data_IF_281479855008
#
_entry.id   IF_281479855008
#
_cell.length_a   1.000
_cell.length_b   1.000
_cell.length_c   1.000
_cell.angle_alpha   90.00
_cell.angle_beta   90.00
_cell.angle_gamma   90.00
#
_symmetry.space_group_name_H-M   'P 1'
#
loop_
_entity.id
_entity.type
_entity.pdbx_description
1 polymer ?
#
# COMPACT_ATOMS: atom_id res chain seq x y z
N UNK A 1 14.16 15.71 3.68
CA UNK A 1 14.84 14.72 5.26
C UNK A 1 13.40 13.55 5.72
N UNK A 2 12.85 13.94 5.54
CA UNK A 2 11.45 12.87 6.44
C UNK A 2 11.54 11.13 5.64
N UNK A 3 11.77 11.42 3.93
CA UNK A 3 11.74 10.47 3.32
C UNK A 3 13.11 9.28 3.40
N UNK A 4 14.47 10.67 3.78
CA UNK A 4 15.85 9.90 3.72
C UNK A 4 15.75 8.82 4.90
N UNK A 5 15.07 9.58 6.23
CA UNK A 5 14.66 8.77 7.52
C UNK A 5 13.86 7.70 7.52
N UNK A 6 12.82 7.61 6.39
CA UNK A 6 11.97 6.45 6.55
C UNK A 6 13.02 5.31 5.73
N UNK A 7 13.79 5.70 4.59
CA UNK A 7 14.69 4.63 4.34
C UNK A 7 15.89 4.15 4.96
N UNK A 8 16.45 4.83 5.74
CA UNK A 8 17.39 4.63 7.07
C UNK A 8 16.88 3.54 7.87
N UNK A 9 15.20 3.95 8.32
CA UNK A 9 14.32 3.22 9.08
C UNK A 9 14.22 1.81 8.43
N UNK A 10 13.75 2.12 7.34
CA UNK A 10 13.33 1.12 6.52
C UNK A 10 14.68 0.20 6.32
N UNK A 11 15.65 0.36 5.89
CA UNK A 11 17.33 -0.41 5.72
C UNK A 11 17.14 -1.18 7.34
N UNK A 12 17.46 -0.27 8.04
CA UNK A 12 17.77 -0.98 9.73
C UNK A 12 17.03 -1.99 9.66
N UNK A 13 15.40 -1.79 9.32
CA UNK A 13 14.35 -2.63 9.63
C UNK A 13 14.81 -4.17 8.74
N UNK A 14 14.88 -4.04 7.89
CA UNK A 14 15.05 -5.06 6.95
C UNK A 14 16.48 -5.99 7.40
N UNK A 15 17.38 -5.09 7.84
CA UNK A 15 19.11 -5.69 8.46
C UNK A 15 18.31 -6.71 9.92
N UNK A 16 17.68 -6.23 10.15
CA UNK A 16 17.30 -6.55 11.48
C UNK A 16 16.18 -8.25 11.56
N UNK A 17 15.40 -8.47 10.56
CA UNK A 17 14.94 -9.54 10.24
C UNK A 17 16.00 -10.99 9.99
N UNK A 18 16.22 -11.95 11.16
CA UNK A 18 17.21 -13.25 10.32
C UNK A 18 17.00 -13.85 9.51
N UNK A 19 17.83 -14.90 9.72
CA UNK A 19 17.18 -16.39 8.48
C UNK A 19 15.70 -16.47 8.43
N UNK A 20 15.69 -16.72 9.93
CA UNK A 20 14.50 -17.16 10.53
C UNK A 20 12.89 -16.80 10.05
N UNK A 21 13.26 -15.25 9.46
CA UNK A 21 12.09 -14.18 9.47
C UNK A 21 11.61 -13.84 11.07
N UNK A 22 12.43 -13.94 11.77
CA UNK A 22 12.24 -13.18 13.43
C UNK A 22 12.56 -11.95 13.36
N UNK A 23 11.92 -10.63 13.78
CA UNK A 23 12.26 -9.45 13.92
C UNK A 23 12.90 -9.02 14.63
N UNK A 24 14.53 -8.75 14.68
CA UNK A 24 14.87 -8.68 16.07
C UNK A 24 15.05 -7.22 16.96
N UNK A 25 13.88 -6.37 15.78
CA UNK A 25 13.67 -5.02 16.18
C UNK A 25 12.00 -4.69 16.91
N UNK A 26 11.79 -5.05 17.89
CA UNK A 26 10.22 -5.59 18.31
C UNK A 26 9.33 -4.27 18.19
N UNK A 27 10.31 -3.33 19.08
CA UNK A 27 9.56 -1.51 18.86
C UNK A 27 9.66 -1.15 17.75
N UNK A 28 10.08 -1.81 16.17
CA UNK A 28 9.34 -0.57 15.32
C UNK A 28 7.66 -1.20 15.02
N UNK A 29 7.14 -2.06 15.56
CA UNK A 29 5.93 -2.30 14.97
C UNK A 29 4.70 -1.33 15.91
N UNK A 30 5.61 -1.33 17.39
CA UNK A 30 4.86 -0.22 17.82
C UNK A 30 4.92 0.97 17.47
N UNK A 31 6.05 1.57 17.05
CA UNK A 31 6.44 2.79 16.30
C UNK A 31 5.62 2.54 15.37
N UNK A 32 5.84 1.91 14.35
CA UNK A 32 4.80 1.95 12.84
C UNK A 32 2.90 2.45 13.40
N UNK A 33 2.84 1.28 14.29
CA UNK A 33 1.35 1.98 14.46
C UNK A 33 1.25 2.95 15.17
N UNK A 34 2.02 3.41 16.27
CA UNK A 34 1.51 4.97 16.57
C UNK A 34 1.68 6.19 15.75
N UNK A 35 2.56 5.60 14.83
CA UNK A 35 3.03 6.73 13.52
C UNK A 35 1.83 6.71 12.90
N UNK A 36 1.03 5.54 12.23
CA UNK A 36 -0.34 5.79 11.50
C UNK A 36 -1.25 5.56 12.24
N UNK A 37 -1.45 6.15 13.22
CA UNK A 37 -2.70 6.51 14.33
C UNK A 37 -2.57 7.96 15.05
N UNK A 38 -1.29 8.47 14.59
CA UNK A 38 -1.42 9.81 15.03
C UNK A 38 -2.34 10.62 14.28
N UNK A 39 -2.48 12.24 14.84
CA UNK A 39 -3.58 12.98 14.08
C UNK A 39 -2.43 14.02 12.75
N UNK A 40 -1.24 13.64 13.24
CA UNK A 40 -0.28 14.21 11.97
C UNK A 40 -0.41 13.09 10.34
N UNK A 41 -0.73 14.07 9.29
CA UNK A 41 -1.18 13.05 7.97
C UNK A 41 0.39 13.03 7.59
N UNK A 42 1.61 13.57 7.85
CA UNK A 42 2.79 13.07 7.57
C UNK A 42 3.72 12.21 8.36
N UNK A 43 3.03 11.89 10.10
CA UNK A 43 3.21 10.69 10.85
C UNK A 43 2.62 9.79 10.11
N UNK A 44 1.53 9.73 9.75
CA UNK A 44 0.61 8.66 9.01
C UNK A 44 1.60 7.89 7.51
N UNK A 45 1.88 9.15 6.84
CA UNK A 45 2.57 8.89 5.64
C UNK A 45 3.54 8.14 5.56
N UNK A 46 4.72 8.91 6.95
CA UNK A 46 5.94 8.28 7.30
C UNK A 46 6.04 6.60 7.57
N UNK A 47 4.54 6.16 8.50
CA UNK A 47 4.38 4.42 8.70
C UNK A 47 4.02 3.97 7.34
N UNK A 48 3.21 4.45 6.78
CA UNK A 48 2.83 3.96 5.25
C UNK A 48 3.78 3.72 4.82
N UNK A 49 5.09 4.71 4.14
CA UNK A 49 6.04 4.73 3.50
C UNK A 49 7.51 3.28 3.61
N UNK A 50 7.33 3.33 5.54
CA UNK A 50 8.58 2.64 5.55
C UNK A 50 7.57 1.23 5.24
N UNK A 51 6.70 0.85 5.87
CA UNK A 51 5.67 -0.50 5.26
C UNK A 51 5.95 -0.56 3.72
N UNK A 52 5.65 0.33 2.91
CA UNK A 52 6.10 0.20 1.83
C UNK A 52 7.69 -0.36 1.07
N UNK A 53 8.29 0.03 1.80
CA UNK A 53 9.98 -0.54 1.42
C UNK A 53 10.25 -1.73 2.37
N UNK A 54 9.50 -1.99 3.29
CA UNK A 54 9.38 -3.13 4.06
C UNK A 54 8.19 -3.91 4.38
N UNK A 55 7.64 -4.53 3.41
CA UNK A 55 6.72 -5.05 3.75
C UNK A 55 6.26 -6.54 4.64
N UNK A 56 7.19 -6.90 4.48
CA UNK A 56 7.43 -8.21 5.47
C UNK A 56 8.15 -7.96 6.74
N UNK A 57 7.88 -6.55 7.21
CA UNK A 57 8.85 -5.96 8.78
C UNK A 57 8.01 -7.18 9.54
N UNK A 58 6.96 -7.37 9.71
CA UNK A 58 6.29 -8.47 10.76
C UNK A 58 6.59 -9.73 10.47
N UNK A 59 7.36 -10.06 10.25
CA UNK A 59 8.42 -11.91 9.75
C UNK A 59 7.04 -12.64 10.13
N UNK A 60 7.49 -13.67 11.24
CA UNK A 60 6.82 -14.56 11.09
C UNK A 60 5.48 -14.01 12.91
N UNK A 61 5.39 -13.04 12.76
CA UNK A 61 4.34 -12.19 13.68
C UNK A 61 3.19 -12.08 12.54
N UNK A 62 3.47 -12.05 11.39
CA UNK A 62 2.30 -11.04 10.48
C UNK A 62 0.70 -11.40 10.48
N UNK A 63 0.59 -12.80 10.42
CA UNK A 63 -0.55 -13.38 10.67
C UNK A 63 -1.14 -12.78 12.11
N UNK A 64 -0.68 -12.77 13.00
CA UNK A 64 -1.00 -12.42 14.24
C UNK A 64 -1.63 -10.86 13.93
N UNK A 65 -1.14 -9.99 13.46
CA UNK A 65 -1.21 -8.35 12.78
C UNK A 65 -1.99 -8.20 11.56
N UNK A 66 -2.13 -9.50 10.97
CA UNK A 66 -2.76 -9.41 9.70
C UNK A 66 -4.43 -8.10 9.23
N UNK A 67 -4.98 -8.58 10.18
CA UNK A 67 -6.56 -7.73 10.68
C UNK A 67 -6.26 -6.09 10.67
N UNK A 68 -5.10 -6.30 11.99
CA UNK A 68 -4.59 -4.80 12.25
C UNK A 68 -4.29 -4.11 10.81
N UNK A 69 -3.52 -4.66 10.13
CA UNK A 69 -2.74 -4.13 9.33
C UNK A 69 -3.74 -3.72 8.02
N UNK A 70 -5.07 -4.25 8.07
CA UNK A 70 -6.13 -4.21 7.09
C UNK A 70 -6.62 -2.93 7.42
N UNK A 71 -7.17 -2.78 8.99
CA UNK A 71 -7.39 -1.83 9.24
C UNK A 71 -7.33 -0.83 9.31
N UNK A 72 -5.49 -0.44 9.27
CA UNK A 72 -4.54 0.55 8.90
C UNK A 72 -4.67 0.89 7.55
N UNK A 73 -4.31 -0.23 6.58
CA UNK A 73 -5.04 0.46 5.26
C UNK A 73 -6.38 1.00 5.31
N UNK A 74 -6.68 0.26 5.62
CA UNK A 74 -8.63 1.04 5.70
C UNK A 74 -8.75 2.63 5.60
N UNK A 75 -8.26 2.70 6.85
CA UNK A 75 -8.78 4.24 7.55
C UNK A 75 -7.37 5.02 6.79
N UNK A 76 -6.54 4.68 6.29
CA UNK A 76 -5.53 5.56 5.52
C UNK A 76 -5.91 5.65 4.27
N UNK A 77 -6.73 5.12 3.68
CA UNK A 77 -7.71 5.05 2.27
C UNK A 77 -8.93 5.79 2.06
N UNK A 78 -9.35 6.41 3.45
CA UNK A 78 -10.64 7.08 3.92
C UNK A 78 -10.19 8.64 3.32
N UNK A 79 -11.98 9.07 2.33
CA UNK A 79 -11.69 10.00 1.65
C UNK A 79 -11.30 11.33 2.27
N UNK A 80 -11.60 10.98 4.08
CA UNK A 80 -10.94 11.87 4.68
C UNK A 80 -9.44 12.37 5.06
N UNK A 81 -9.06 10.90 4.78
CA UNK A 81 -7.36 11.40 4.94
C UNK A 81 -7.04 11.99 4.39
N UNK A 82 -5.33 12.73 3.94
CA UNK A 82 -4.93 13.93 3.57
C UNK A 82 -4.58 12.82 1.94
N UNK A 83 -4.45 13.80 1.08
CA UNK A 83 -4.00 13.05 -0.04
C UNK A 83 -2.92 11.99 -0.14
N UNK A 84 -2.19 12.79 0.66
CA UNK A 84 -0.14 12.25 0.27
C UNK A 84 -0.75 10.56 1.41
N UNK A 85 -1.00 10.60 1.99
CA UNK A 85 -1.99 9.06 2.82
C UNK A 85 -2.54 8.30 2.14
N UNK A 86 -3.90 8.82 1.72
CA UNK A 86 -4.16 7.94 0.62
C UNK A 86 -3.19 7.46 -0.22
N UNK A 87 -2.38 7.88 -0.78
CA UNK A 87 -1.62 7.31 -1.79
C UNK A 87 -0.27 6.78 -1.68
N UNK A 88 -0.09 6.88 0.08
CA UNK A 88 1.41 6.36 0.25
C UNK A 88 0.11 5.11 0.62
N UNK A 89 -0.88 5.12 0.84
CA UNK A 89 -1.91 3.28 1.39
C UNK A 89 -1.80 2.77 0.06
N UNK A 90 -2.58 3.31 -0.54
CA UNK A 90 -2.39 2.62 -1.91
C UNK A 90 -1.40 1.45 -2.53
N UNK A 91 0.09 2.35 -2.63
CA UNK A 91 1.62 1.92 -2.37
C UNK A 91 1.79 0.66 -1.26
N UNK A 92 1.74 1.10 -0.14
CA UNK A 92 1.64 0.27 0.82
C UNK A 92 1.12 -1.13 0.45
N UNK A 93 -0.67 -0.73 0.32
CA UNK A 93 -1.53 -2.07 -0.11
C UNK A 93 -0.90 -3.09 -1.31
N UNK A 94 -0.70 -2.21 -2.27
CA UNK A 94 0.05 -2.62 -3.25
C UNK A 94 1.71 -3.39 -3.25
N UNK A 95 2.65 -2.83 -2.19
CA UNK A 95 3.59 -3.53 -2.30
C UNK A 95 3.58 -4.99 -0.76
N UNK A 96 2.48 -4.84 0.07
CA UNK A 96 1.89 -6.06 0.23
C UNK A 96 1.44 -7.07 -0.34
N UNK A 97 0.67 -7.02 -1.03
CA UNK A 97 -0.13 -7.57 -1.91
C UNK A 97 0.95 -8.16 -2.59
N UNK A 98 2.02 -7.67 -3.59
CA UNK A 98 2.54 -8.14 -4.93
C UNK A 98 4.04 -8.98 -3.48
N UNK A 99 3.98 -8.78 -2.46
CA UNK A 99 4.98 -9.98 -1.32
C UNK A 99 4.08 -10.74 -1.38
N UNK A 100 3.06 -10.99 -1.35
CA UNK A 100 2.00 -12.09 -0.83
C UNK A 100 1.54 -12.75 -2.21
N UNK A 101 2.28 -12.59 -3.27
CA UNK A 101 1.60 -12.84 -4.44
C UNK A 101 0.61 -14.27 -4.50
N UNK A 102 1.02 -15.18 -4.28
CA UNK A 102 1.07 -16.67 -4.20
C UNK A 102 -0.34 -16.64 -3.39
N UNK A 103 -0.78 -15.95 -2.61
CA UNK A 103 -1.47 -16.08 -0.93
C UNK A 103 -2.82 -15.84 -1.40
N UNK A 104 -3.98 -16.87 -2.07
CA UNK A 104 -5.17 -16.36 -2.98
C UNK A 104 -6.24 -15.74 -1.27
N UNK A 105 -5.77 -16.42 -0.05
CA UNK A 105 -6.91 -16.32 1.15
C UNK A 105 -6.27 -15.16 1.29
N UNK A 106 -4.88 -14.48 1.31
CA UNK A 106 -4.79 -13.01 1.69
C UNK A 106 -5.31 -11.65 0.84
N UNK A 107 -5.64 -12.66 -0.45
CA UNK A 107 -6.00 -11.39 -1.51
C UNK A 107 -7.85 -11.09 -1.14
N UNK A 108 -8.04 -12.57 -1.18
CA UNK A 108 -9.90 -12.30 -1.03
C UNK A 108 -9.80 -11.53 0.66
N UNK A 109 -8.83 -11.39 1.52
CA UNK A 109 -8.76 -10.70 2.83
C UNK A 109 -8.94 -9.61 2.37
N UNK A 110 -7.67 -8.74 2.02
CA UNK A 110 -7.96 -7.19 1.52
C UNK A 110 -8.69 -7.01 0.36
N UNK A 111 -9.91 -7.76 -0.40
CA UNK A 111 -9.94 -7.63 -1.72
C UNK A 111 -11.46 -6.34 -1.58
N UNK A 112 -11.91 -6.36 -0.88
CA UNK A 112 -12.84 -4.96 0.15
C UNK A 112 -11.90 -3.42 0.12
N UNK A 113 -10.97 -3.21 0.49
CA UNK A 113 -9.93 -2.41 -0.25
C UNK A 113 -10.03 -1.86 -1.28
N UNK A 114 -10.21 -2.62 -2.44
CA UNK A 114 -9.73 -2.71 -3.84
C UNK A 114 -10.78 -1.29 -4.60
N UNK A 115 -11.94 -1.33 -4.17
CA UNK A 115 -12.41 -0.18 -5.03
C UNK A 115 -12.40 1.18 -4.51
N UNK A 116 -11.40 1.38 -3.44
CA UNK A 116 -11.03 2.61 -3.09
C UNK A 116 -10.10 2.90 -3.56
N UNK A 117 -9.53 1.78 -3.54
CA UNK A 117 -7.73 1.99 -4.20
C UNK A 117 -7.92 2.21 -5.67
N UNK A 118 -9.04 1.86 -5.85
CA UNK A 118 -8.74 2.41 -7.72
C UNK A 118 -9.56 4.14 -8.13
N UNK A 119 -10.55 4.75 -6.83
CA UNK A 119 -10.69 5.69 -6.81
C UNK A 119 -9.41 6.88 -6.68
N UNK A 120 -8.75 6.70 -5.80
CA UNK A 120 -7.20 7.19 -5.49
C UNK A 120 -6.32 6.95 -6.29
N UNK A 121 -5.96 6.05 -7.27
CA UNK A 121 -5.60 5.69 -8.48
C UNK A 121 -5.83 6.45 -9.63
N UNK A 122 -7.18 6.62 -9.65
CA UNK A 122 -7.98 7.36 -10.49
C UNK A 122 -7.68 9.23 -10.20
N UNK A 123 -7.83 9.12 -9.02
CA UNK A 123 -7.38 11.06 -8.42
C UNK A 123 -6.20 11.19 -8.89
N UNK A 124 -5.12 9.93 -8.72
CA UNK A 124 -3.75 10.54 -8.93
C UNK A 124 -3.44 10.47 -10.18
N UNK A 125 -3.94 9.47 -11.47
CA UNK A 125 -3.94 9.91 -12.81
C UNK A 125 -4.48 11.40 -13.39
N UNK A 126 -5.67 11.87 -12.63
CA UNK A 126 -6.01 12.39 -13.17
C UNK A 126 -5.23 14.18 -12.37
N UNK A 127 -4.43 14.43 -11.85
CA UNK A 127 -3.72 15.19 -10.83
C UNK A 127 -2.71 14.96 -12.34
N UNK A 128 -2.45 14.55 -12.77
CA UNK A 128 -1.06 14.31 -13.96
C UNK A 128 0.30 14.35 -13.43
N UNK A 129 0.51 14.50 -12.00
CA UNK A 129 2.01 15.11 -10.95
C UNK A 129 2.94 13.52 -11.10
N UNK A 130 2.49 12.45 -10.61
CA UNK A 130 2.58 11.12 -10.25
C UNK A 130 2.06 10.17 -10.71
N UNK A 131 2.90 9.44 -11.73
CA UNK A 131 2.44 7.89 -12.13
C UNK A 131 2.75 6.75 -11.16
N UNK A 132 3.45 6.95 -10.43
CA UNK A 132 3.48 5.56 -9.73
C UNK A 132 2.59 4.89 -9.38
N UNK A 133 1.79 5.60 -8.73
CA UNK A 133 0.59 4.55 -8.43
C UNK A 133 -0.05 3.90 -9.50
N UNK A 134 0.02 4.64 -10.99
CA UNK A 134 -0.47 3.60 -12.67
C UNK A 134 0.43 2.60 -12.97
N UNK A 135 2.07 3.11 -12.51
CA UNK A 135 3.18 2.10 -12.27
C UNK A 135 2.95 0.66 -11.36
N UNK A 136 2.30 0.82 -9.98
CA UNK A 136 1.83 0.04 -9.10
C UNK A 136 1.06 -0.71 -9.53
N UNK A 137 0.21 -0.32 -9.77
CA UNK A 137 -1.61 -0.57 -10.80
C UNK A 137 -1.00 -1.63 -11.71
N UNK A 138 -0.44 -1.81 -12.89
CA UNK A 138 0.08 -2.19 -13.48
C UNK A 138 0.82 -3.71 -13.24
N UNK A 139 1.69 -3.63 -12.41
CA UNK A 139 2.49 -4.75 -11.58
C UNK A 139 1.54 -5.25 -10.87
N UNK A 140 0.74 -4.82 -9.80
CA UNK A 140 -0.50 -6.19 -9.67
C UNK A 140 -1.27 -6.56 -10.74
N UNK A 141 -1.63 -5.82 -11.77
CA UNK A 141 -2.04 -6.60 -13.17
C UNK A 141 -1.41 -7.99 -13.56
N UNK A 142 -0.29 -7.62 -13.51
CA UNK A 142 1.03 -8.63 -13.89
C UNK A 142 1.28 -9.62 -13.03
N UNK A 143 1.50 -9.46 -11.79
CA UNK A 143 1.61 -10.65 -11.00
C UNK A 143 0.71 -11.16 -10.26
N UNK A 144 -0.31 -9.91 -9.57
CA UNK A 144 -1.40 -10.54 -8.61
C UNK A 144 -2.84 -10.22 -10.01
N UNK A 145 -3.00 -10.85 -10.83
CA UNK A 145 -4.70 -10.22 -11.91
C UNK A 145 -6.14 -10.75 -10.88
N UNK A 146 -5.84 -11.96 -10.11
CA UNK A 146 -6.61 -12.73 -9.08
C UNK A 146 -7.20 -11.59 -8.03
N UNK A 147 -6.03 -11.07 -7.57
CA UNK A 147 -6.59 -9.72 -6.59
C UNK A 147 -7.74 -8.68 -7.37
N UNK A 148 -7.26 -8.34 -8.46
CA UNK A 148 -8.36 -7.34 -9.29
C UNK A 148 -9.98 -8.20 -9.84
N UNK A 149 -9.53 -9.27 -9.88
CA UNK A 149 -10.70 -9.52 -10.95
C UNK A 149 -11.69 -9.30 -10.05
N UNK A 150 -12.37 -8.82 -8.62
CA UNK A 150 -13.91 -8.57 -8.36
C UNK A 150 -14.28 -7.08 -8.84
N UNK A 151 -13.76 -6.20 -9.40
CA UNK A 151 -13.59 -5.20 -9.84
C UNK A 151 -13.11 -4.97 -11.13
N UNK A 152 -13.25 -6.04 -12.32
CA UNK A 152 -12.35 -5.97 -13.29
C UNK A 152 -13.23 -5.04 -14.37
N UNK A 153 -14.74 -4.91 -14.20
CA UNK A 153 -15.55 -3.85 -14.82
C UNK A 153 -15.21 -2.77 -14.71
N UNK A 154 -15.13 -2.74 -13.25
CA UNK A 154 -15.02 -0.80 -13.19
C UNK A 154 -13.64 -0.51 -13.66
N UNK A 155 -12.24 -1.39 -13.99
CA UNK A 155 -11.35 -1.08 -13.86
C UNK A 155 -11.39 -0.91 -15.48
N UNK A 156 -11.94 -1.93 -16.30
CA UNK A 156 -11.63 -1.45 -17.39
C UNK A 156 -12.55 -0.37 -17.83
N UNK A 157 -13.69 0.28 -17.34
CA UNK A 157 -14.09 1.77 -17.60
C UNK A 157 -13.39 2.44 -16.96
N UNK A 158 -12.35 2.53 -16.51
CA UNK A 158 -11.39 3.28 -15.93
C UNK A 158 -10.36 3.47 -17.16
N UNK A 159 -9.78 2.69 -17.66
CA UNK A 159 -8.88 2.10 -18.43
C UNK A 159 -9.49 2.84 -19.97
N UNK A 160 -10.69 2.46 -20.43
CA UNK A 160 -11.44 3.47 -21.44
C UNK A 160 -11.11 4.83 -21.36
N UNK A 161 -11.28 5.39 -20.06
CA UNK A 161 -11.92 6.81 -20.04
C UNK A 161 -10.11 7.33 -19.70
N UNK A 162 -9.68 6.85 -19.08
CA UNK A 162 -7.85 7.01 -19.69
C UNK A 162 -7.61 7.30 -21.09
N UNK A 163 -7.45 6.30 -21.87
CA UNK A 163 -7.62 6.48 -23.24
C UNK A 163 -8.26 7.37 -24.08
N UNK A 164 -8.92 7.61 -23.65
CA UNK A 164 -10.30 8.55 -24.40
C UNK A 164 -9.54 10.47 -23.94
N UNK A 165 -9.03 10.19 -22.60
CA UNK A 165 -8.48 11.57 -22.37
C UNK A 165 -6.56 11.89 -22.95
N UNK A 166 -6.26 10.87 -23.16
CA UNK A 166 -4.99 10.86 -23.85
C UNK A 166 -4.86 11.21 -25.59
N UNK A 167 -6.30 10.80 -25.70
CA UNK A 167 -6.31 10.67 -27.51
C UNK A 167 -6.94 12.14 -27.93
N UNK A 168 -7.27 13.14 -27.10
CA UNK A 168 -7.13 14.41 -27.80
C UNK A 168 -6.47 15.90 -27.72
N UNK A 169 -5.31 14.94 -27.01
CA UNK A 169 -4.36 16.01 -27.50
C UNK A 169 -3.30 15.71 -28.67
#
# INVERSE_FOLDING_TARGET
>A
MRRKICEVISEVARNLVDDESNNQWPEILQFLFQCANSSSSQLQESALRIFTSVPNIFGNQEAQYIDLIKQMFAKSLEPTADVEVRFQAVRAVGAFILNHEKETQLHKHFSDLLPRMIMVIAESIEAADDQSLLKMFIELAELCPKFLRPQLNVIFELCIKMLKTVGVT
#
